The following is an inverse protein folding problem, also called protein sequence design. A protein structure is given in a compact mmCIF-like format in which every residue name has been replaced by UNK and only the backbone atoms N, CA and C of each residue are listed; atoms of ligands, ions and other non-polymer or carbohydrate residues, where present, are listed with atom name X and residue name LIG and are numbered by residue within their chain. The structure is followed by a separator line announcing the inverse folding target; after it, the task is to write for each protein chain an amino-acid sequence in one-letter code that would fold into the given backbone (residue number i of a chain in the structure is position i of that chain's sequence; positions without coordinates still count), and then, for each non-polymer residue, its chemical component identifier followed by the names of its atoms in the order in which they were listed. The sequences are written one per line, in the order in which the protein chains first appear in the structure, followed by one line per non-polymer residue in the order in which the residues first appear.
data_IF_426668345538
#
_entry.id   IF_426668345538
#
_cell.length_a   1.000
_cell.length_b   1.000
_cell.length_c   1.000
_cell.angle_alpha   90.00
_cell.angle_beta   90.00
_cell.angle_gamma   90.00
#
_symmetry.space_group_name_H-M   'P 1'
#
loop_
_entity.id
_entity.type
_entity.pdbx_description
1 polymer ?
#
# COMPACT_ATOMS: atom_id res chain seq x y z
N UNK A 1 30.20 17.83 56.18
CA UNK A 1 30.09 18.24 54.59
C UNK A 1 29.95 17.12 53.67
N UNK A 2 28.43 16.51 52.93
CA UNK A 2 27.71 15.89 52.00
C UNK A 2 28.44 16.40 50.18
N UNK A 3 29.14 15.77 49.87
CA UNK A 3 29.44 15.91 48.17
C UNK A 3 28.30 15.73 47.93
N UNK A 4 27.36 15.97 46.47
CA UNK A 4 26.67 16.12 45.28
C UNK A 4 27.37 15.06 44.51
N UNK A 5 26.22 14.31 43.78
CA UNK A 5 26.48 14.01 42.52
C UNK A 5 24.54 13.71 42.55
N UNK A 6 23.58 14.44 41.81
CA UNK A 6 23.63 14.29 40.44
C UNK A 6 22.91 13.21 39.77
N UNK A 7 21.47 13.75 39.59
CA UNK A 7 20.46 13.03 38.90
C UNK A 7 20.60 13.50 37.41
N UNK A 8 20.74 12.20 36.59
CA UNK A 8 20.32 12.18 35.41
C UNK A 8 19.35 11.79 34.73
N UNK A 9 18.26 12.65 34.99
CA UNK A 9 16.90 12.49 34.25
C UNK A 9 16.15 13.50 33.53
N UNK A 10 17.03 13.63 32.45
CA UNK A 10 16.58 14.52 31.21
C UNK A 10 15.49 13.52 30.11
N UNK A 11 14.30 13.98 30.43
CA UNK A 11 13.61 14.75 29.37
C UNK A 11 13.62 13.71 28.05
N UNK A 12 12.48 12.85 27.86
CA UNK A 12 12.57 12.34 26.20
C UNK A 12 10.95 12.68 26.51
N UNK A 13 10.80 13.91 26.10
CA UNK A 13 8.77 14.41 26.28
C UNK A 13 8.68 15.86 25.40
N UNK A 14 9.68 16.57 24.93
CA UNK A 14 9.77 17.22 23.87
C UNK A 14 9.32 16.73 22.33
N UNK A 15 9.89 15.87 21.90
CA UNK A 15 9.66 15.96 20.30
C UNK A 15 8.01 15.62 19.86
N UNK A 16 7.23 15.03 20.35
CA UNK A 16 6.10 14.67 19.93
C UNK A 16 5.05 15.82 19.41
N UNK A 17 5.18 17.02 20.39
CA UNK A 17 4.75 18.61 20.20
C UNK A 17 4.28 19.47 19.44
N UNK A 18 5.53 19.50 18.41
CA UNK A 18 6.02 20.15 17.63
C UNK A 18 5.10 20.45 16.26
N UNK A 19 4.83 18.92 15.74
CA UNK A 19 4.10 19.14 14.67
C UNK A 19 2.76 18.86 14.72
N UNK A 20 1.63 19.35 15.88
CA UNK A 20 0.06 19.28 15.92
C UNK A 20 0.53 21.12 15.64
N UNK A 21 1.51 22.04 16.02
CA UNK A 21 0.89 23.46 15.88
C UNK A 21 1.18 23.80 14.52
N UNK A 22 1.85 23.08 13.63
CA UNK A 22 1.56 22.91 12.13
C UNK A 22 0.36 22.39 11.64
N UNK A 23 0.19 21.52 12.47
CA UNK A 23 -1.77 20.85 11.94
C UNK A 23 -2.60 21.76 12.32
N UNK A 24 -2.87 22.74 13.24
CA UNK A 24 -3.67 23.40 14.29
C UNK A 24 -3.83 24.83 13.18
N UNK A 25 -2.54 25.33 12.68
CA UNK A 25 -2.18 26.51 12.38
C UNK A 25 -2.99 26.02 10.70
N UNK A 26 -2.68 25.10 10.03
CA UNK A 26 -3.01 24.80 8.40
C UNK A 26 -4.52 24.02 8.72
N UNK A 27 -5.40 24.25 9.82
CA UNK A 27 -6.87 23.47 9.91
C UNK A 27 -7.61 24.85 9.70
N UNK A 28 -7.27 26.13 9.91
CA UNK A 28 -8.26 27.41 9.02
C UNK A 28 -8.10 27.67 7.62
N UNK A 29 -6.87 27.58 7.11
CA UNK A 29 -6.84 27.79 5.84
C UNK A 29 -7.49 26.21 5.05
N UNK A 30 -8.54 26.40 4.22
CA UNK A 30 -9.16 24.88 3.56
C UNK A 30 -7.93 24.64 3.26
N UNK A 31 -8.02 22.67 3.09
CA UNK A 31 -6.61 21.91 2.56
C UNK A 31 -6.47 22.43 1.16
N UNK A 32 -5.47 22.08 0.49
CA UNK A 32 -5.37 22.43 -0.84
C UNK A 32 -6.31 20.96 -1.13
N UNK A 33 -7.15 21.10 -1.64
CA UNK A 33 -8.24 19.35 -2.07
C UNK A 33 -7.17 18.53 -2.55
N UNK A 34 -6.79 17.67 -2.20
CA UNK A 34 -6.53 17.03 -2.72
C UNK A 34 -7.33 16.43 -3.89
N UNK A 35 -7.27 16.62 -5.20
CA UNK A 35 -8.16 16.79 -6.22
C UNK A 35 -8.26 15.12 -6.41
N UNK A 36 -9.36 14.69 -6.73
CA UNK A 36 -9.76 13.16 -6.85
C UNK A 36 -8.50 12.76 -7.98
N UNK A 37 -7.63 12.32 -7.49
CA UNK A 37 -6.33 11.82 -7.92
C UNK A 37 -7.06 10.70 -9.32
N UNK A 38 -7.13 10.97 -11.02
CA UNK A 38 -6.86 10.90 -11.93
C UNK A 38 -6.60 8.86 -11.63
N UNK A 39 -7.21 7.91 -11.97
CA UNK A 39 -7.25 6.60 -12.16
C UNK A 39 -6.30 6.66 -13.26
N UNK A 40 -5.25 5.94 -13.41
CA UNK A 40 -4.39 5.66 -14.57
C UNK A 40 -5.64 4.16 -15.16
N UNK A 41 -6.25 4.72 -16.42
CA UNK A 41 -6.60 3.64 -16.83
C UNK A 41 -5.87 2.97 -17.92
N UNK A 42 -5.10 1.89 -17.26
CA UNK A 42 -3.95 0.79 -18.34
C UNK A 42 -3.63 -0.17 -18.22
N UNK A 43 -4.60 -1.46 -17.52
CA UNK A 43 -4.05 -3.16 -17.45
C UNK A 43 -4.86 -3.90 -18.13
N UNK A 44 -5.70 -3.38 -19.07
CA UNK A 44 -7.59 -4.25 -19.48
C UNK A 44 -7.66 -3.75 -20.92
N UNK A 45 -6.87 -3.91 -21.57
CA UNK A 45 -7.44 -3.89 -23.14
C UNK A 45 -7.46 -5.63 -23.70
N UNK A 46 -8.40 -6.49 -23.27
CA UNK A 46 -8.61 -7.53 -23.62
C UNK A 46 -9.92 -7.13 -24.77
N UNK A 47 -9.92 -8.07 -25.73
CA UNK A 47 -9.96 -7.99 -27.18
C UNK A 47 -12.07 -8.48 -26.72
N UNK A 48 -12.87 -7.88 -27.03
CA UNK A 48 -13.59 -7.87 -27.23
C UNK A 48 -14.20 -9.30 -28.52
N UNK A 49 -14.98 -10.24 -27.98
CA UNK A 49 -15.46 -10.88 -28.52
C UNK A 49 -16.75 -10.94 -29.47
N UNK A 50 -16.57 -10.79 -31.15
CA UNK A 50 -18.27 -10.90 -31.63
C UNK A 50 -17.55 -11.53 -33.75
N UNK A 51 -17.74 -12.54 -33.80
CA UNK A 51 -17.69 -13.29 -35.24
C UNK A 51 -17.91 -14.87 -35.07
N UNK A 52 -19.59 -15.09 -35.88
CA UNK A 52 -19.81 -16.33 -36.48
C UNK A 52 -18.88 -16.98 -37.04
N UNK A 53 -18.77 -18.31 -37.14
CA UNK A 53 -18.67 -19.94 -37.69
C UNK A 53 -19.10 -19.48 -39.65
N UNK A 54 -18.65 -20.20 -40.18
CA UNK A 54 -18.85 -21.45 -40.27
C UNK A 54 -17.51 -22.24 -41.15
N UNK A 55 -17.92 -23.78 -40.50
CA UNK A 55 -17.77 -24.34 -41.57
C UNK A 55 -16.89 -25.41 -42.39
N UNK A 56 -15.88 -26.21 -42.34
CA UNK A 56 -15.23 -27.58 -42.55
C UNK A 56 -14.25 -26.90 -43.97
N UNK A 57 -13.00 -27.32 -43.20
CA UNK A 57 -12.32 -29.29 -44.33
C UNK A 57 -11.09 -29.06 -44.00
N UNK A 58 -10.94 -30.44 -43.35
CA UNK A 58 -9.42 -31.57 -43.69
C UNK A 58 -8.32 -30.87 -43.76
N UNK A 59 -7.54 -31.03 -42.82
CA UNK A 59 -6.03 -31.26 -42.88
C UNK A 59 -5.04 -32.17 -42.33
N UNK A 60 -4.97 -33.35 -41.94
CA UNK A 60 -4.19 -34.71 -41.22
C UNK A 60 -2.81 -34.52 -41.42
N UNK A 61 -1.66 -33.29 -40.81
CA UNK A 61 -0.52 -33.84 -40.94
C UNK A 61 -0.19 -33.14 -39.39
N UNK A 62 0.42 -34.35 -39.24
CA UNK A 62 1.91 -34.28 -38.25
C UNK A 62 1.71 -33.40 -37.15
N UNK A 63 1.51 -34.38 -35.77
CA UNK A 63 1.55 -33.94 -34.82
C UNK A 63 2.63 -34.08 -34.34
N UNK A 64 3.92 -32.75 -34.63
CA UNK A 64 4.91 -32.99 -33.80
C UNK A 64 4.52 -32.39 -32.58
N UNK A 65 4.33 -33.33 -31.58
CA UNK A 65 4.41 -33.19 -30.09
C UNK A 65 5.47 -32.24 -29.49
N UNK A 66 5.45 -30.57 -29.29
CA UNK A 66 5.57 -29.57 -28.97
C UNK A 66 5.74 -30.01 -27.54
N UNK A 67 6.56 -30.69 -26.93
CA UNK A 67 7.01 -31.08 -25.82
C UNK A 67 6.60 -29.25 -25.38
N UNK A 68 5.70 -28.79 -25.02
CA UNK A 68 6.09 -27.48 -23.43
C UNK A 68 6.87 -28.35 -22.59
N UNK A 69 7.97 -28.06 -23.13
CA UNK A 69 9.15 -28.03 -21.88
C UNK A 69 8.40 -27.49 -20.77
N UNK A 70 7.76 -28.05 -19.61
CA UNK A 70 7.53 -27.20 -18.36
C UNK A 70 8.31 -26.27 -18.23
N UNK A 71 7.82 -25.12 -18.34
CA UNK A 71 8.34 -23.49 -18.04
C UNK A 71 9.16 -23.92 -16.82
N UNK A 72 10.33 -23.64 -16.89
CA UNK A 72 11.33 -23.85 -15.53
C UNK A 72 10.22 -22.97 -14.48
N UNK A 73 9.58 -23.51 -13.37
CA UNK A 73 9.14 -22.87 -12.45
C UNK A 73 10.02 -21.80 -11.90
N UNK A 74 9.95 -20.72 -12.84
CA UNK A 74 10.90 -19.39 -13.27
C UNK A 74 10.96 -18.57 -11.54
N UNK A 75 11.64 -19.44 -10.88
CA UNK A 75 11.04 -19.22 -9.41
C UNK A 75 11.39 -18.08 -8.96
N UNK A 76 10.16 -18.22 -8.42
CA UNK A 76 9.92 -16.92 -6.92
C UNK A 76 11.57 -17.28 -6.24
N UNK A 77 12.15 -17.44 -6.75
CA UNK A 77 13.44 -17.54 -5.84
C UNK A 77 13.73 -16.40 -5.37
N UNK A 78 13.72 -16.37 -4.09
CA UNK A 78 14.16 -15.09 -3.22
C UNK A 78 15.44 -14.50 -3.33
N UNK A 79 16.30 -15.61 -3.27
CA UNK A 79 17.91 -14.92 -3.98
C UNK A 79 17.98 -14.14 -4.50
N UNK A 80 17.37 -15.11 -6.03
CA UNK A 80 17.27 -14.04 -7.32
C UNK A 80 16.71 -12.71 -7.51
N UNK A 81 16.11 -12.52 -6.46
CA UNK A 81 15.31 -11.18 -6.36
C UNK A 81 15.89 -10.34 -5.54
N UNK A 82 16.04 -11.03 -4.69
CA UNK A 82 17.07 -10.02 -3.59
C UNK A 82 18.47 -9.63 -3.97
N UNK A 83 19.09 -10.12 -5.46
CA UNK A 83 20.02 -9.86 -6.02
C UNK A 83 19.65 -8.61 -7.19
N UNK A 84 18.68 -8.18 -7.14
CA UNK A 84 18.12 -7.33 -8.36
C UNK A 84 18.79 -6.38 -8.16
N UNK A 85 19.65 -5.25 -8.66
CA UNK A 85 19.98 -4.52 -8.85
C UNK A 85 18.96 -3.23 -9.10
N UNK A 86 17.99 -3.20 -10.06
CA UNK A 86 17.27 -2.33 -10.06
C UNK A 86 16.09 -2.14 -8.53
N UNK A 87 16.47 -2.86 -8.14
CA UNK A 87 15.46 -2.75 -6.61
C UNK A 87 16.02 -2.42 -5.85
N UNK A 88 17.34 -2.75 -5.59
CA UNK A 88 18.29 -2.45 -4.58
C UNK A 88 18.16 -0.68 -5.01
N UNK A 89 18.52 -0.38 -5.95
CA UNK A 89 18.63 1.47 -6.16
C UNK A 89 17.23 1.79 -5.90
N UNK A 90 15.89 1.03 -6.28
CA UNK A 90 15.32 2.21 -6.26
C UNK A 90 14.73 2.20 -4.25
N UNK A 91 15.45 1.35 -3.53
CA UNK A 91 15.50 1.61 -2.43
C UNK A 91 15.91 2.30 -1.75
N UNK A 92 17.34 2.11 -2.39
CA UNK A 92 18.82 3.44 -1.85
C UNK A 92 18.06 4.88 -2.24
N UNK A 93 17.41 5.01 -3.38
CA UNK A 93 16.72 6.30 -3.87
C UNK A 93 16.17 6.33 -2.70
N UNK A 94 15.33 6.02 -2.36
CA UNK A 94 14.09 5.92 -1.36
C UNK A 94 14.99 5.88 0.15
N UNK A 95 15.76 5.89 0.31
CA UNK A 95 16.31 5.80 1.49
C UNK A 95 17.03 6.73 1.43
N UNK A 96 17.56 7.66 0.49
CA UNK A 96 18.61 8.92 0.49
C UNK A 96 17.10 10.18 0.64
N UNK A 97 16.31 9.96 0.71
CA UNK A 97 14.58 10.94 1.09
C UNK A 97 14.71 10.84 2.32
N UNK A 98 13.54 12.44 2.88
CA UNK A 98 13.52 12.47 4.21
C UNK A 98 12.08 11.12 4.30
N UNK A 99 11.58 10.54 3.61
CA UNK A 99 10.32 10.02 3.36
C UNK A 99 10.28 8.42 3.41
N UNK A 100 11.67 8.22 3.92
CA UNK A 100 11.85 6.67 3.98
C UNK A 100 11.04 5.95 5.54
N UNK A 101 11.18 7.01 6.32
CA UNK A 101 10.76 6.93 8.00
C UNK A 101 9.53 6.97 7.53
N UNK A 102 8.88 7.78 7.46
CA UNK A 102 6.95 7.86 6.75
C UNK A 102 6.39 7.19 6.25
N UNK A 103 7.28 6.02 5.00
CA UNK A 103 6.79 5.00 4.11
C UNK A 103 7.23 3.70 5.12
N UNK A 104 8.25 3.95 5.81
CA UNK A 104 8.20 2.39 6.66
C UNK A 104 7.43 2.53 7.66
N UNK A 105 6.71 3.71 8.57
CA UNK A 105 6.07 3.91 9.76
C UNK A 105 4.35 3.12 9.06
N UNK A 106 3.97 3.52 8.04
CA UNK A 106 2.87 3.85 7.56
C UNK A 106 2.44 2.27 6.97
N UNK A 107 3.67 1.27 6.34
CA UNK A 107 3.24 0.02 5.74
C UNK A 107 3.26 -0.63 7.18
N UNK A 108 3.88 -0.50 8.24
CA UNK A 108 4.16 -1.24 9.27
C UNK A 108 2.80 -1.38 10.32
N UNK A 109 2.06 0.03 9.68
CA UNK A 109 0.71 0.03 10.67
C UNK A 109 -0.09 -0.61 10.48
N UNK A 110 -0.49 -0.54 8.59
CA UNK A 110 -0.97 -1.24 7.82
C UNK A 110 -0.79 -2.67 7.97
N UNK A 111 0.15 -3.17 8.01
CA UNK A 111 0.29 -4.72 8.47
C UNK A 111 0.13 -5.00 9.14
N UNK A 112 0.61 -4.56 10.52
CA UNK A 112 0.35 -4.92 11.85
C UNK A 112 -1.43 -4.77 12.38
N UNK A 113 -2.15 -3.75 11.73
CA UNK A 113 -3.63 -3.58 11.76
C UNK A 113 -4.10 -4.71 10.76
N UNK A 114 -3.61 -5.11 9.00
CA UNK A 114 -4.98 -5.84 8.43
C UNK A 114 -4.37 -7.76 8.18
N UNK A 115 -2.75 -7.72 8.55
CA UNK A 115 -2.49 -9.08 8.04
C UNK A 115 -2.09 -9.85 9.09
N UNK A 116 -2.24 -11.05 9.74
CA UNK A 116 -2.05 -11.32 11.06
C UNK A 116 -0.93 -12.31 10.99
N UNK A 117 -0.50 -12.93 9.87
CA UNK A 117 0.96 -13.55 9.59
C UNK A 117 1.71 -12.95 8.90
N UNK A 118 2.18 -11.83 8.73
CA UNK A 118 2.81 -10.75 8.00
C UNK A 118 3.79 -11.77 7.47
N UNK A 119 4.91 -12.35 8.07
CA UNK A 119 5.99 -13.18 7.55
C UNK A 119 5.35 -14.24 6.49
N UNK A 120 4.85 -14.96 7.15
CA UNK A 120 4.74 -16.14 6.05
C UNK A 120 3.52 -16.50 4.71
N UNK A 121 3.08 -14.74 4.80
CA UNK A 121 2.34 -14.86 3.89
C UNK A 121 2.86 -13.77 2.45
N UNK A 122 4.27 -13.27 2.96
CA UNK A 122 5.05 -12.09 2.31
C UNK A 122 5.44 -12.86 0.57
N UNK A 123 5.53 -12.41 0.06
CA UNK A 123 5.39 -12.23 -1.61
C UNK A 123 4.46 -13.26 -2.42
N UNK A 124 4.21 -13.87 -1.59
CA UNK A 124 3.18 -15.11 -1.95
C UNK A 124 1.43 -13.94 -2.47
N UNK A 125 1.24 -13.48 -1.40
CA UNK A 125 0.09 -13.28 -0.64
C UNK A 125 -0.08 -11.74 -0.93
N UNK A 126 1.05 -11.25 -0.25
CA UNK A 126 0.87 -9.75 -0.07
C UNK A 126 2.92 -9.48 -0.83
N UNK A 127 2.96 -8.12 -1.55
CA UNK A 127 4.12 -7.65 -1.89
C UNK A 127 4.45 -6.10 -1.89
N UNK A 128 5.87 -5.99 -1.72
CA UNK A 128 5.84 -4.20 -1.48
C UNK A 128 6.74 -3.48 -2.60
N UNK A 129 6.50 -2.52 -3.43
CA UNK A 129 7.18 -2.37 -4.25
C UNK A 129 7.65 -1.11 -3.80
N UNK A 130 8.82 0.01 -4.18
CA UNK A 130 9.61 0.78 -3.60
C UNK A 130 9.69 1.77 -5.26
N UNK A 131 9.39 3.24 -5.19
CA UNK A 131 9.46 3.84 -6.40
C UNK A 131 9.17 3.49 -7.50
N UNK A 132 7.73 3.08 -7.76
CA UNK A 132 7.42 2.23 -8.80
C UNK A 132 7.02 3.50 -10.09
N UNK A 133 7.60 3.16 -11.28
CA UNK A 133 7.87 3.95 -12.47
C UNK A 133 6.78 4.91 -13.02
N UNK A 134 5.06 3.63 -12.53
CA UNK A 134 4.23 3.66 -12.86
C UNK A 134 3.48 5.73 -13.14
N UNK A 135 4.15 6.15 -11.26
CA UNK A 135 3.67 7.61 -11.55
C UNK A 135 5.37 8.40 -10.62
N UNK A 136 5.34 9.40 -11.37
CA UNK A 136 6.86 9.86 -10.51
C UNK A 136 6.67 10.52 -9.20
N UNK A 137 5.11 10.22 -8.41
CA UNK A 137 5.63 11.09 -7.37
C UNK A 137 5.04 9.72 -6.17
N UNK A 138 4.79 8.36 -6.86
CA UNK A 138 4.50 6.84 -5.93
C UNK A 138 5.64 6.29 -5.12
N UNK A 139 5.63 6.73 -3.77
CA UNK A 139 7.38 6.53 -3.07
C UNK A 139 7.23 4.86 -2.95
N UNK A 140 5.60 4.17 -2.72
CA UNK A 140 5.96 3.01 -2.48
C UNK A 140 4.22 2.19 -2.52
N UNK A 141 3.84 1.11 -2.19
CA UNK A 141 2.74 0.30 -2.29
C UNK A 141 2.81 -1.40 -1.63
N UNK A 142 1.62 -1.49 -0.73
CA UNK A 142 1.15 -2.84 -0.33
C UNK A 142 0.74 -3.50 -1.66
N UNK A 143 1.13 -4.01 -2.63
CA UNK A 143 0.23 -5.09 -3.19
C UNK A 143 -0.88 -6.66 -2.99
N UNK A 144 -1.76 -6.78 -3.00
CA UNK A 144 -2.47 -8.21 -2.51
C UNK A 144 -3.20 -8.69 -3.60
N UNK A 145 -3.34 -9.88 -4.54
CA UNK A 145 -3.70 -10.22 -5.66
C UNK A 145 -3.46 -9.41 -6.57
N UNK A 146 -4.44 -8.42 -7.30
CA UNK A 146 -3.96 -7.39 -8.40
C UNK A 146 -4.48 -6.51 -8.39
N UNK A 147 -4.25 -6.28 -7.03
CA UNK A 147 -5.01 -4.55 -6.03
C UNK A 147 -3.64 -3.89 -5.42
N UNK A 148 -3.44 -2.40 -5.25
CA UNK A 148 -2.97 -1.84 -4.13
C UNK A 148 -4.10 -1.72 -3.02
N UNK A 149 -3.34 -1.93 -1.58
CA UNK A 149 -4.26 -1.63 -0.97
C UNK A 149 -4.00 -0.56 0.32
N UNK A 150 -2.26 -0.37 0.05
CA UNK A 150 -1.81 0.32 1.03
C UNK A 150 -0.85 1.46 -0.34
N UNK A 151 -0.96 2.79 -0.44
CA UNK A 151 -0.03 3.43 -1.15
C UNK A 151 0.40 4.74 -0.96
N UNK A 152 1.22 5.36 -1.29
CA UNK A 152 2.34 6.16 -0.45
C UNK A 152 2.95 6.77 -1.64
N UNK A 153 2.39 8.68 -1.39
CA UNK A 153 3.00 9.29 -2.61
C UNK A 153 3.54 10.17 -1.85
N UNK A 154 4.82 10.95 -2.54
CA UNK A 154 5.38 12.44 -2.31
C UNK A 154 4.48 13.62 -2.17
N UNK A 155 4.16 14.47 -1.32
CA UNK A 155 2.81 15.86 -1.26
C UNK A 155 3.36 16.07 -2.94
N UNK A 156 1.83 17.37 -3.23
CA UNK A 156 2.11 18.01 -4.52
C UNK A 156 3.39 19.35 -4.00
N UNK A 157 2.99 19.36 -3.19
CA UNK A 157 3.92 20.99 -2.21
C UNK A 157 4.87 20.24 -1.40
N UNK A 158 5.98 19.99 -1.86
CA UNK A 158 7.42 19.52 -1.29
C UNK A 158 7.81 20.30 0.07
N UNK A 159 7.03 21.57 0.32
CA UNK A 159 7.17 21.96 1.44
C UNK A 159 6.42 21.28 2.51
N UNK A 160 5.19 21.32 2.40
CA UNK A 160 4.07 19.96 3.29
C UNK A 160 5.04 18.99 3.77
N UNK A 161 6.31 18.31 3.57
CA UNK A 161 7.10 17.80 4.34
C UNK A 161 6.61 16.31 4.27
N UNK A 162 5.25 16.12 4.71
CA UNK A 162 4.58 14.81 5.03
C UNK A 162 3.97 14.00 3.62
N UNK A 163 4.20 12.47 3.43
CA UNK A 163 3.35 11.76 2.41
C UNK A 163 2.06 11.82 2.48
N UNK A 164 1.64 11.63 1.70
CA UNK A 164 0.40 11.30 1.25
C UNK A 164 0.19 10.43 1.47
N UNK A 165 -0.73 9.33 1.49
CA UNK A 165 -1.77 8.03 1.60
C UNK A 165 -2.87 7.52 1.36
N UNK A 166 -2.90 6.30 0.74
CA UNK A 166 -4.51 5.93 0.88
C UNK A 166 -4.20 4.41 1.15
N UNK A 167 -5.25 4.17 1.80
CA UNK A 167 -6.07 2.79 2.27
C UNK A 167 -7.10 2.33 1.50
N UNK A 168 -7.38 0.94 0.82
CA UNK A 168 -8.67 0.41 0.45
C UNK A 168 -8.97 -0.69 1.44
N UNK A 169 -10.39 -0.56 2.51
CA UNK A 169 -10.52 -0.85 3.37
C UNK A 169 -12.36 -1.23 3.18
N UNK A 170 -12.76 -2.18 3.76
CA UNK A 170 -14.23 -2.89 3.75
C UNK A 170 -15.12 -1.67 4.36
N UNK A 171 -15.85 -0.88 3.43
CA UNK A 171 -16.99 -0.12 3.53
C UNK A 171 -18.08 -0.77 4.90
N UNK A 172 -18.57 -1.73 4.59
CA UNK A 172 -19.44 -2.08 5.78
C UNK A 172 -19.12 -2.70 7.20
N UNK A 173 -17.77 -2.52 7.47
CA UNK A 173 -17.22 -2.88 8.38
C UNK A 173 -17.07 -1.57 9.22
N UNK A 174 -16.27 -0.33 7.99
CA UNK A 174 -16.15 1.20 8.82
C UNK A 174 -17.36 2.26 9.11
N UNK A 175 -18.13 1.60 8.23
CA UNK A 175 -19.12 2.80 8.00
C UNK A 175 -20.58 1.97 8.61
N UNK A 176 -21.63 2.57 9.31
CA UNK A 176 -22.68 2.08 10.05
C UNK A 176 -23.92 1.88 8.81
N UNK A 177 -24.77 1.03 8.64
CA UNK A 177 -25.48 1.26 7.76
C UNK A 177 -26.17 2.13 7.43
N UNK A 178 -26.41 3.22 6.23
CA UNK A 178 -26.60 4.18 5.81
C UNK A 178 -25.57 5.37 6.65
N UNK A 179 -24.76 5.35 6.59
CA UNK A 179 -23.79 6.50 7.25
C UNK A 179 -23.41 6.80 6.09
N UNK A 180 -23.24 8.12 5.52
CA UNK A 180 -22.58 8.44 4.64
C UNK A 180 -21.14 9.31 4.49
N UNK A 181 -20.58 9.26 3.27
CA UNK A 181 -19.00 9.51 3.36
C UNK A 181 -18.31 10.78 4.41
N UNK A 182 -20.01 11.48 4.05
CA UNK A 182 -19.53 12.68 5.11
C UNK A 182 -19.49 12.50 6.34
N UNK A 183 -20.29 11.71 7.15
CA UNK A 183 -20.34 11.35 8.65
C UNK A 183 -18.95 10.33 8.92
N UNK A 184 -18.40 9.78 7.60
CA UNK A 184 -16.62 9.33 8.47
C UNK A 184 -16.02 9.89 8.07
N UNK A 185 -15.72 11.37 7.52
CA UNK A 185 -14.80 12.29 7.78
C UNK A 185 -14.99 13.29 8.98
N UNK A 186 -16.30 13.38 9.39
CA UNK A 186 -16.46 14.06 11.03
C UNK A 186 -15.95 13.07 12.03
N UNK A 187 -15.59 11.65 11.56
CA UNK A 187 -15.11 10.77 12.39
C UNK A 187 -13.75 10.48 12.33
N UNK A 188 -13.15 10.66 11.10
CA UNK A 188 -11.57 10.48 11.02
C UNK A 188 -10.99 11.99 10.20
N UNK A 189 -10.82 13.27 10.83
CA UNK A 189 -10.70 14.43 11.05
C UNK A 189 -9.71 14.20 10.01
N UNK A 190 -9.25 14.61 8.75
CA UNK A 190 -8.05 14.68 7.93
C UNK A 190 -8.49 13.65 7.02
N UNK A 191 -9.22 12.94 6.86
CA UNK A 191 -9.45 12.13 5.74
C UNK A 191 -10.58 12.27 4.92
N UNK A 192 -10.50 11.74 4.02
CA UNK A 192 -11.32 11.89 2.71
C UNK A 192 -12.19 10.54 2.33
N UNK A 193 -13.25 10.01 2.09
CA UNK A 193 -13.54 8.77 1.94
C UNK A 193 -14.13 8.91 0.42
N UNK A 194 -13.60 8.42 -0.80
CA UNK A 194 -14.39 7.85 -2.07
C UNK A 194 -14.42 6.77 -2.27
N UNK A 195 -15.60 6.10 -3.54
CA UNK A 195 -15.96 5.00 -3.49
C UNK A 195 -14.54 4.39 -4.27
N UNK A 196 -14.27 3.13 -4.16
CA UNK A 196 -12.94 2.17 -5.10
C UNK A 196 -13.73 1.23 -6.05
N UNK A 197 -12.92 1.05 -7.07
CA UNK A 197 -13.96 -0.17 -8.21
C UNK A 197 -12.67 -1.00 -8.35
N UNK A 198 -12.14 -1.76 -7.51
CA UNK A 198 -10.93 -2.77 -7.62
C UNK A 198 -11.91 -3.90 -7.02
N UNK A 199 -11.79 -4.49 -8.87
CA UNK A 199 -12.87 -6.37 -9.18
C UNK A 199 -12.17 -7.10 -7.79
N UNK A 200 -10.77 -6.94 -7.35
CA UNK A 200 -10.90 -8.03 -6.22
C UNK A 200 -11.18 -7.91 -5.16
N UNK A 201 -11.98 -6.50 -4.90
CA UNK A 201 -12.20 -6.16 -3.51
C UNK A 201 -13.84 -6.41 -3.61
N UNK A 202 -14.14 -6.62 -4.66
CA UNK A 202 -15.93 -6.30 -4.80
C UNK A 202 -16.55 -5.45 -4.62
N UNK A 203 -17.92 -5.56 -4.49
CA UNK A 203 -18.41 -4.18 -4.27
C UNK A 203 -18.55 -3.38 -3.25
N UNK A 204 -17.70 -4.20 -1.87
CA UNK A 204 -18.03 -3.47 -0.23
C UNK A 204 -16.53 -3.02 -0.08
N UNK A 205 -16.04 -2.06 -0.40
CA UNK A 205 -14.56 -1.17 -0.45
C UNK A 205 -15.00 0.47 -1.04
N UNK A 206 -14.20 1.07 0.18
CA UNK A 206 -14.13 2.03 0.39
C UNK A 206 -12.50 2.56 0.31
N UNK A 207 -12.19 3.95 -0.13
CA UNK A 207 -10.52 4.20 -0.25
C UNK A 207 -10.41 5.89 0.43
N UNK A 208 -9.98 5.28 2.13
CA UNK A 208 -9.64 6.66 2.26
C UNK A 208 -8.48 6.48 2.11
N UNK A 209 -8.35 8.19 1.90
CA UNK A 209 -7.14 9.15 1.63
C UNK A 209 -6.92 10.52 2.31
N UNK A 210 -5.46 10.51 2.93
CA UNK A 210 -4.96 11.80 3.78
C UNK A 210 -3.83 11.93 3.95
N UNK A 211 -2.96 12.44 4.85
CA UNK A 211 -1.63 12.68 5.16
C UNK A 211 -1.48 11.45 6.13
N UNK A 212 -0.09 10.44 5.67
CA UNK A 212 0.09 9.14 6.62
C UNK A 212 0.06 9.18 7.79
N UNK A 213 0.36 10.49 8.37
CA UNK A 213 0.32 10.14 10.01
C UNK A 213 -1.53 10.31 10.27
N UNK A 214 -2.07 10.58 9.53
CA UNK A 214 -3.85 10.99 10.10
C UNK A 214 -4.33 9.34 9.47
N UNK A 215 -3.94 8.20 8.30
CA UNK A 215 -4.21 7.24 8.44
C UNK A 215 -3.40 6.34 9.22
N UNK A 216 -2.34 6.46 9.73
CA UNK A 216 -1.53 5.91 10.68
C UNK A 216 -2.60 5.88 12.07
N UNK A 217 -3.12 6.78 12.52
CA UNK A 217 -3.96 6.99 13.96
C UNK A 217 -4.79 6.61 13.36
N UNK A 218 -5.66 6.42 12.39
CA UNK A 218 -7.15 5.55 11.93
C UNK A 218 -6.47 4.15 12.29
N UNK A 219 -5.76 3.67 11.64
CA UNK A 219 -5.24 2.36 11.89
C UNK A 219 -4.70 1.72 12.84
N UNK A 220 -4.63 2.73 13.92
CA UNK A 220 -4.84 1.92 15.32
C UNK A 220 -6.13 2.21 16.12
N UNK A 221 -7.02 2.76 15.49
CA UNK A 221 -8.46 2.45 15.60
C UNK A 221 -8.95 1.55 15.30
N UNK A 222 -9.83 0.10 15.91
CA UNK A 222 -10.28 -0.64 16.42
C UNK A 222 -11.19 -1.41 14.89
N UNK A 223 -11.66 -0.21 14.92
CA UNK A 223 -13.57 -0.06 13.85
C UNK A 223 -12.39 -0.20 12.10
N UNK A 224 -11.72 0.78 12.45
CA UNK A 224 -10.79 1.07 11.18
C UNK A 224 -9.66 -0.29 10.92
N UNK A 225 -9.28 -0.84 11.72
CA UNK A 225 -8.47 -1.75 11.68
C UNK A 225 -9.04 -2.96 11.21
N UNK A 226 -10.06 -3.44 11.77
CA UNK A 226 -10.81 -4.24 11.22
C UNK A 226 -11.34 -3.97 9.81
N UNK A 227 -11.78 -3.27 9.30
CA UNK A 227 -11.91 -2.96 8.27
C UNK A 227 -11.04 -2.95 7.08
N UNK A 228 -9.89 -3.09 7.37
CA UNK A 228 -8.30 -3.17 6.97
C UNK A 228 -8.30 -4.65 6.76
N UNK A 229 -8.49 -5.29 7.95
CA UNK A 229 -8.52 -6.85 8.30
C UNK A 229 -9.20 -7.01 7.17
N UNK A 230 -10.52 -7.35 7.03
CA UNK A 230 -11.90 -8.18 6.76
C UNK A 230 -11.67 -7.67 5.17
N UNK A 231 -11.04 -6.70 5.06
CA UNK A 231 -10.23 -6.61 3.06
C UNK A 231 -9.30 -7.87 2.89
N UNK A 232 -8.24 -7.35 3.52
CA UNK A 232 -6.79 -8.01 3.30
C UNK A 232 -7.37 -9.92 3.74
N UNK A 233 -8.05 -10.28 4.52
CA UNK A 233 -8.28 -11.51 4.86
C UNK A 233 -8.86 -12.19 3.60
N UNK A 234 -10.10 -11.35 2.65
CA UNK A 234 -10.53 -11.65 1.48
C UNK A 234 -9.34 -11.91 0.38
N UNK A 235 -8.17 -10.78 0.01
CA UNK A 235 -7.59 -10.76 -0.77
C UNK A 235 -6.53 -12.02 -0.52
N UNK A 236 -6.26 -12.23 0.44
CA UNK A 236 -5.22 -12.96 1.01
C UNK A 236 -5.46 -14.82 0.61
N UNK A 237 -6.35 -14.90 0.31
CA UNK A 237 -6.94 -16.37 -0.39
C UNK A 237 -6.72 -16.71 -1.54
N UNK A 238 -6.01 -15.69 -2.23
CA UNK A 238 -5.54 -15.66 -3.62
C UNK A 238 -3.87 -15.06 -3.61
N UNK A 239 -3.04 -16.05 -4.46
CA UNK A 239 -2.12 -14.96 -4.55
C UNK A 239 -1.55 -14.08 -5.60
N UNK A 240 -0.37 -13.14 -5.31
CA UNK A 240 -0.62 -11.62 -5.75
C UNK A 240 0.14 -11.88 -7.35
N UNK A 241 -0.13 -10.97 -8.35
CA UNK A 241 0.73 -10.93 -9.04
C UNK A 241 1.67 -10.32 -9.17
N UNK A 242 1.63 -9.10 -8.02
CA UNK A 242 2.70 -8.32 -7.96
C UNK A 242 4.31 -9.54 -7.48
N UNK A 243 4.42 -10.41 -7.53
CA UNK A 243 5.78 -10.92 -6.77
C UNK A 243 7.28 -10.26 -7.32
N UNK A 244 6.84 -9.85 -8.81
CA UNK A 244 7.97 -9.63 -9.63
C UNK A 244 8.60 -7.99 -9.02
N UNK A 245 7.51 -7.19 -8.49
CA UNK A 245 7.59 -5.88 -8.63
C UNK A 245 8.11 -5.79 -6.42
N UNK A 246 8.19 -6.96 -6.02
CA UNK A 246 8.40 -7.31 -4.42
C UNK A 246 10.34 -6.19 -4.36
N UNK A 247 10.01 -5.26 -3.04
CA UNK A 247 11.35 -4.66 -2.87
C UNK A 247 11.60 -5.49 -1.78
N UNK A 248 12.63 -6.28 -1.29
CA UNK A 248 12.64 -6.93 -0.02
C UNK A 248 13.51 -5.97 1.01
N UNK A 249 14.20 -5.29 0.52
CA UNK A 249 15.19 -4.15 1.40
C UNK A 249 14.44 -3.35 2.03
N UNK A 250 13.01 -2.73 1.93
CA UNK A 250 11.89 -1.70 2.22
C UNK A 250 11.07 -3.29 2.94
N UNK A 251 11.04 -4.33 2.66
CA UNK A 251 10.17 -4.88 3.43
C UNK A 251 10.77 -5.90 4.74
N UNK A 252 12.39 -5.70 4.40
CA UNK A 252 12.70 -5.69 5.81
C UNK A 252 13.23 -4.69 6.82
N UNK A 253 13.11 -3.41 6.29
CA UNK A 253 12.54 -2.24 7.59
C UNK A 253 11.63 -1.85 7.65
N UNK A 254 10.39 -2.28 6.65
CA UNK A 254 8.74 -2.33 7.46
C UNK A 254 8.83 -3.05 8.81
N UNK A 255 9.57 -4.48 8.08
CA UNK A 255 9.27 -5.75 9.28
C UNK A 255 10.41 -5.69 10.23
N UNK A 256 11.61 -4.61 10.68
CA UNK A 256 12.88 -4.39 10.99
C UNK A 256 13.21 -5.93 11.27
N UNK A 257 13.44 -6.60 9.96
CA UNK A 257 14.60 -7.69 10.37
C UNK A 257 15.69 -6.86 10.31
N UNK A 258 16.74 -7.73 11.04
CA UNK A 258 17.88 -7.25 11.09
C UNK A 258 18.49 -7.89 9.89
N UNK A 259 19.64 -7.12 9.34
CA UNK A 259 20.83 -7.63 7.99
C UNK A 259 21.49 -8.41 8.44
#
# INVERSE_FOLDING_TARGET
MPGRGRSEDVEVRHLVGINRAAHAAFSHGGMPRCRAFPMAPGWFAGPRSGGTSPVSLLNERGARGVVMGKRPEMQRDEAFMRAHAGKRQAFEKLASTRFLRPVAAAHRAYLAAAVDDVEATERDFWTMSCLPSTTERRLSAISMRFMEVCVLHAPEDVEAGAAAMFVIVRRSVLAVPGESNEHLGDRYPGLTFSPSEYRDAGTDQIRASGWHDDLVEALHEPRFALSARVLAEHLLTGQTVHWEGHNYELADTVLRRER
#
